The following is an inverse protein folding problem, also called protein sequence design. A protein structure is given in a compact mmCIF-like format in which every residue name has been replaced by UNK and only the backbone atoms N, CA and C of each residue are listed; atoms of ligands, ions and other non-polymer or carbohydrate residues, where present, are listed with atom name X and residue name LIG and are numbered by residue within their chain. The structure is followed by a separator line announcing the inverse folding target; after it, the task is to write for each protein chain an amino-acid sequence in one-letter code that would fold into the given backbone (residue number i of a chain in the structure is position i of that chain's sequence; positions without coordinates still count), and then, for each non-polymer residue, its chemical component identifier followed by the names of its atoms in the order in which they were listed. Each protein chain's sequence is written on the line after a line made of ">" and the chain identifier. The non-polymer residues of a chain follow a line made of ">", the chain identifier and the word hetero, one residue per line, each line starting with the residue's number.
data_IF_470249541727
#
_entry.id   IF_470249541727
#
_cell.length_a   1.000
_cell.length_b   1.000
_cell.length_c   1.000
_cell.angle_alpha   90.00
_cell.angle_beta   90.00
_cell.angle_gamma   90.00
#
_symmetry.space_group_name_H-M   'P 1'
#
loop_
_entity.id
_entity.type
_entity.pdbx_description
1 polymer ?
#
# COMPACT_ATOMS: atom_id res chain seq x y z
N UNK A 1 -19.01 -8.46 -49.17
CA UNK A 1 -17.92 -8.43 -49.08
C UNK A 1 -17.41 -6.84 -48.35
N UNK A 2 -17.29 -6.48 -47.18
CA UNK A 2 -16.55 -6.00 -46.28
C UNK A 2 -16.94 -5.93 -44.81
N UNK A 3 -15.80 -6.82 -44.34
CA UNK A 3 -15.40 -7.13 -42.78
C UNK A 3 -15.41 -5.46 -42.12
N UNK A 4 -15.98 -5.16 -41.82
CA UNK A 4 -15.40 -3.63 -40.46
C UNK A 4 -14.93 -4.29 -39.34
N UNK A 5 -13.58 -4.92 -38.92
CA UNK A 5 -13.12 -5.26 -37.69
C UNK A 5 -13.08 -3.92 -36.96
N UNK A 6 -13.83 -3.88 -35.72
CA UNK A 6 -13.14 -3.28 -34.78
C UNK A 6 -11.61 -2.91 -34.18
N UNK A 7 -11.23 -1.64 -34.56
CA UNK A 7 -9.94 -1.46 -34.07
C UNK A 7 -9.78 -1.76 -32.28
N UNK A 8 -8.49 -2.81 -32.20
CA UNK A 8 -8.01 -2.96 -30.90
C UNK A 8 -7.82 -1.45 -30.30
N UNK A 9 -8.99 -0.50 -29.58
CA UNK A 9 -8.05 0.27 -28.40
C UNK A 9 -6.65 0.06 -27.63
N UNK A 10 -5.70 0.35 -27.96
CA UNK A 10 -4.24 0.10 -27.12
C UNK A 10 -5.26 1.18 -26.24
N UNK A 11 -5.43 -0.12 -24.83
CA UNK A 11 -5.09 0.52 -23.43
C UNK A 11 -3.62 0.74 -23.37
N UNK A 12 -3.42 2.30 -23.79
CA UNK A 12 -2.15 3.08 -23.93
C UNK A 12 -2.35 3.88 -22.17
N UNK A 13 -1.26 3.35 -21.43
CA UNK A 13 -1.07 3.83 -20.51
C UNK A 13 -0.62 5.57 -20.37
N UNK A 14 -1.70 6.08 -20.60
CA UNK A 14 -2.00 7.53 -19.71
C UNK A 14 -0.63 7.23 -18.35
N UNK A 15 0.40 7.47 -19.00
CA UNK A 15 1.14 8.10 -17.67
C UNK A 15 1.19 9.55 -18.17
N UNK A 16 -0.04 10.24 -17.38
CA UNK A 16 0.19 11.68 -16.86
C UNK A 16 1.04 11.51 -15.73
N UNK A 17 2.24 11.62 -15.91
CA UNK A 17 2.86 11.77 -14.94
C UNK A 17 2.62 13.33 -14.53
N UNK A 18 1.74 13.46 -13.77
CA UNK A 18 1.61 14.48 -12.19
C UNK A 18 2.95 14.07 -11.86
N UNK A 19 3.73 14.31 -12.16
CA UNK A 19 4.63 14.10 -10.70
C UNK A 19 4.43 15.03 -9.72
N UNK A 20 3.61 13.95 -8.78
CA UNK A 20 3.11 14.22 -7.26
C UNK A 20 4.87 14.93 -6.59
N UNK A 21 4.91 15.88 -6.72
CA UNK A 21 6.41 16.20 -5.78
C UNK A 21 6.15 15.86 -4.52
N UNK A 22 6.28 14.61 -4.47
CA UNK A 22 6.07 14.03 -2.36
C UNK A 22 7.41 14.52 -2.12
N UNK A 23 7.29 14.71 -0.59
CA UNK A 23 8.40 15.75 0.24
C UNK A 23 9.34 14.08 0.44
N UNK A 24 10.36 14.14 0.45
CA UNK A 24 11.42 13.06 0.62
C UNK A 24 11.54 12.86 1.97
N UNK A 25 11.33 11.47 2.54
CA UNK A 25 11.48 11.21 4.08
C UNK A 25 13.06 11.63 4.30
N UNK A 26 12.48 11.79 5.36
CA UNK A 26 14.02 12.61 6.22
C UNK A 26 14.05 11.99 7.72
N UNK A 27 13.92 10.70 8.14
CA UNK A 27 13.82 10.40 9.46
C UNK A 27 14.65 10.72 10.55
N UNK A 28 14.27 10.80 11.54
CA UNK A 28 15.20 11.73 12.98
C UNK A 28 14.51 10.92 13.84
N UNK A 29 15.69 10.37 15.13
CA UNK A 29 15.60 9.20 15.86
C UNK A 29 14.96 10.44 17.31
N UNK A 30 13.75 10.53 17.29
CA UNK A 30 12.97 11.30 18.51
C UNK A 30 12.11 10.62 18.74
N UNK A 31 10.79 9.80 18.18
CA UNK A 31 9.68 9.46 18.98
C UNK A 31 9.49 8.06 18.51
N UNK A 32 8.72 7.38 19.52
CA UNK A 32 8.65 5.87 19.52
C UNK A 32 7.50 5.59 18.22
N UNK A 33 7.41 4.50 17.32
CA UNK A 33 6.64 3.95 16.45
C UNK A 33 5.24 3.87 16.71
N UNK A 34 4.43 4.68 16.08
CA UNK A 34 3.20 4.11 16.69
C UNK A 34 2.37 2.22 16.15
N UNK A 35 1.66 1.88 16.71
CA UNK A 35 0.70 0.89 16.91
C UNK A 35 0.32 0.62 15.58
N UNK A 36 0.44 -0.91 15.44
CA UNK A 36 -0.24 -1.18 14.29
C UNK A 36 -1.40 -2.25 14.33
N UNK A 37 -2.21 -2.32 14.90
CA UNK A 37 -2.81 -2.65 15.68
C UNK A 37 -3.74 -3.04 14.47
N UNK A 38 -4.51 -2.19 14.63
CA UNK A 38 -5.98 -2.04 13.07
C UNK A 38 -5.00 -2.72 12.41
N UNK A 39 -4.20 -2.84 11.98
CA UNK A 39 -3.37 -3.78 10.32
C UNK A 39 -3.53 -4.89 11.00
N UNK A 40 -3.26 -5.11 11.84
CA UNK A 40 -2.66 -6.54 12.58
C UNK A 40 -4.15 -7.24 12.83
N UNK A 41 -4.69 -6.78 13.32
CA UNK A 41 -6.06 -7.26 13.17
C UNK A 41 -6.76 -7.65 11.96
N UNK A 42 -6.80 -6.68 10.84
CA UNK A 42 -7.06 -6.51 9.25
C UNK A 42 -6.36 -7.85 8.13
N UNK A 43 -4.91 -8.11 8.78
CA UNK A 43 -4.00 -9.14 8.46
C UNK A 43 -4.27 -10.35 8.92
N UNK A 44 -4.78 -10.49 10.22
CA UNK A 44 -5.62 -11.66 11.04
C UNK A 44 -6.89 -12.22 10.49
N UNK A 45 -7.26 -11.08 10.59
CA UNK A 45 -9.00 -11.39 9.69
C UNK A 45 -8.60 -12.51 8.16
N UNK A 46 -7.46 -11.46 7.22
CA UNK A 46 -7.53 -11.81 6.14
C UNK A 46 -6.85 -13.54 5.70
N UNK A 47 -5.81 -13.78 6.81
CA UNK A 47 -4.91 -15.14 6.95
C UNK A 47 -5.74 -16.11 7.11
N UNK A 48 -7.18 -15.56 8.37
CA UNK A 48 -7.92 -17.00 8.77
C UNK A 48 -9.06 -17.40 8.18
N UNK A 49 -9.73 -16.21 6.90
CA UNK A 49 -10.62 -16.27 6.42
C UNK A 49 -10.81 -16.13 4.89
N UNK A 50 -9.41 -16.04 4.07
CA UNK A 50 -8.97 -15.56 3.16
C UNK A 50 -9.64 -14.50 2.22
N UNK A 51 -9.86 -14.37 1.25
CA UNK A 51 -10.40 -13.08 0.35
C UNK A 51 -12.07 -12.61 0.38
N UNK A 52 -12.48 -13.73 1.21
CA UNK A 52 -13.92 -13.82 1.73
C UNK A 52 -14.00 -12.54 3.25
N UNK A 53 -12.77 -12.01 3.50
CA UNK A 53 -12.53 -11.18 4.76
C UNK A 53 -12.35 -9.55 4.22
N UNK A 54 -12.58 -9.65 2.73
CA UNK A 54 -11.98 -8.21 2.48
C UNK A 54 -13.12 -7.30 2.44
N UNK A 55 -14.43 -7.37 2.71
CA UNK A 55 -15.47 -6.53 2.64
C UNK A 55 -15.59 -5.95 4.10
N UNK A 56 -15.04 -6.82 5.52
CA UNK A 56 -14.80 -6.90 6.54
C UNK A 56 -14.22 -6.22 6.85
N UNK A 57 -13.07 -5.72 6.65
CA UNK A 57 -11.93 -5.47 6.61
C UNK A 57 -11.60 -3.28 6.46
N UNK A 58 -12.47 -3.29 5.49
CA UNK A 58 -12.18 -1.96 5.15
C UNK A 58 -12.53 -1.27 5.87
N UNK A 59 -13.19 -1.26 7.01
CA UNK A 59 -14.00 -0.72 8.29
C UNK A 59 -12.33 -0.44 9.00
N UNK A 60 -11.75 -1.77 9.20
CA UNK A 60 -10.60 -1.96 10.26
C UNK A 60 -9.46 -0.53 9.81
N UNK A 61 -9.17 -1.25 7.83
CA UNK A 61 -8.40 -0.33 7.68
C UNK A 61 -9.06 1.00 7.66
N UNK A 62 -10.09 1.69 7.70
CA UNK A 62 -10.21 2.93 7.44
C UNK A 62 -9.87 3.66 8.55
N UNK A 63 -10.36 3.02 9.65
CA UNK A 63 -9.75 3.48 11.15
C UNK A 63 -8.11 3.57 11.63
N UNK A 64 -7.51 2.15 11.08
CA UNK A 64 -6.27 2.00 11.24
C UNK A 64 -5.28 3.21 10.23
N UNK A 65 -6.22 3.39 8.94
CA UNK A 65 -5.52 5.01 8.50
C UNK A 65 -5.59 6.14 9.24
N UNK A 66 -6.79 6.64 9.54
CA UNK A 66 -6.94 7.63 10.43
C UNK A 66 -6.24 7.89 11.52
N UNK A 67 -6.07 6.56 11.99
CA UNK A 67 -4.73 7.20 13.09
C UNK A 67 -3.31 6.99 13.05
N UNK A 68 -3.17 6.57 11.61
CA UNK A 68 -1.51 6.74 10.87
C UNK A 68 -1.75 7.88 10.10
N UNK A 69 -2.81 8.54 9.68
CA UNK A 69 -2.11 9.83 8.99
C UNK A 69 -1.82 10.94 9.87
N UNK A 70 -1.97 11.08 11.30
CA UNK A 70 -1.35 11.90 12.12
C UNK A 70 0.27 12.17 12.58
N UNK A 71 0.32 10.53 12.19
CA UNK A 71 2.17 10.36 12.55
C UNK A 71 3.01 11.09 11.45
N UNK A 72 4.22 11.43 12.09
CA UNK A 72 5.30 12.16 10.84
C UNK A 72 6.17 10.99 11.27
N UNK A 73 6.47 10.63 10.12
CA UNK A 73 7.53 9.71 9.55
C UNK A 73 8.83 9.84 9.83
N UNK A 74 9.08 11.42 9.53
CA UNK A 74 10.08 12.34 9.78
C UNK A 74 10.52 12.46 11.25
N UNK A 75 9.62 11.86 12.32
CA UNK A 75 10.10 12.15 13.63
C UNK A 75 10.67 10.42 14.04
N UNK A 76 10.24 9.26 13.24
CA UNK A 76 10.52 7.90 13.76
C UNK A 76 11.78 7.59 13.09
N UNK A 77 12.77 6.95 13.76
CA UNK A 77 13.89 6.21 13.43
C UNK A 77 13.79 5.70 11.57
N UNK A 78 14.46 5.31 11.33
CA UNK A 78 14.40 5.04 9.87
C UNK A 78 13.95 3.81 9.73
N UNK A 79 14.48 2.93 10.32
CA UNK A 79 13.66 1.30 10.13
C UNK A 79 12.07 1.50 10.36
N UNK A 80 11.34 2.15 11.29
CA UNK A 80 10.19 1.99 11.62
C UNK A 80 9.84 3.56 10.44
N UNK A 81 10.20 4.62 10.30
CA UNK A 81 9.64 4.97 9.15
C UNK A 81 9.51 4.49 7.73
N UNK A 82 10.74 3.18 7.81
CA UNK A 82 10.27 2.42 6.86
C UNK A 82 9.22 1.70 6.75
N UNK A 83 9.31 0.65 7.73
CA UNK A 83 8.23 -0.12 8.17
C UNK A 83 6.69 0.79 8.27
N UNK A 84 6.31 1.74 8.58
CA UNK A 84 5.01 2.49 8.80
C UNK A 84 4.91 2.54 6.97
N UNK A 85 5.61 3.59 6.06
CA UNK A 85 5.31 3.77 4.54
C UNK A 85 5.03 2.19 4.16
N UNK A 86 5.98 0.98 4.57
CA UNK A 86 5.44 0.06 4.04
C UNK A 86 4.04 -0.52 4.63
N UNK A 87 3.82 -0.71 5.60
CA UNK A 87 2.13 -0.45 6.18
C UNK A 87 1.16 0.29 5.72
N UNK A 88 1.74 1.55 5.43
CA UNK A 88 1.06 2.22 5.03
C UNK A 88 0.12 1.94 3.40
N UNK A 89 1.22 1.88 3.10
CA UNK A 89 1.24 1.15 1.58
C UNK A 89 -0.04 -0.13 1.50
N UNK A 90 0.34 -0.39 2.23
CA UNK A 90 -0.10 -2.20 2.09
C UNK A 90 -1.64 -2.10 2.31
N UNK A 91 -1.89 -1.26 3.46
CA UNK A 91 -3.57 -1.11 4.07
C UNK A 91 -4.00 -0.24 3.17
N UNK A 92 -3.51 0.56 2.53
CA UNK A 92 -4.08 1.26 0.64
C UNK A 92 -4.08 0.32 0.10
N UNK A 93 -3.45 -0.53 -0.77
CA UNK A 93 -3.82 -1.51 -1.66
C UNK A 93 -4.60 -2.59 -1.26
N UNK A 94 -4.70 -2.89 0.15
CA UNK A 94 -5.92 -3.56 0.56
C UNK A 94 -7.45 -2.61 0.47
N UNK A 95 -7.16 -1.74 0.82
CA UNK A 95 -8.60 -0.79 0.56
C UNK A 95 -8.84 -0.47 -0.64
N UNK A 96 -8.00 -0.39 -1.78
CA UNK A 96 -8.56 -0.31 -3.10
C UNK A 96 -9.21 -1.89 -3.11
N UNK A 97 -8.87 -2.83 -3.14
CA UNK A 97 -8.73 -4.29 -3.19
C UNK A 97 -10.35 -4.51 -2.83
N UNK A 98 -10.83 -4.25 -1.29
CA UNK A 98 -11.96 -4.14 -0.83
C UNK A 98 -13.04 -3.25 -1.73
N UNK A 99 -12.55 -1.79 -2.22
CA UNK A 99 -12.91 -0.91 -3.52
C UNK A 99 -13.57 -1.71 -4.34
N UNK A 100 -12.56 -2.44 -4.85
CA UNK A 100 -12.77 -3.33 -6.42
C UNK A 100 -13.79 -4.55 -6.24
N UNK A 101 -13.81 -5.27 -4.86
CA UNK A 101 -14.59 -6.13 -4.45
C UNK A 101 -15.70 -5.89 -4.51
N UNK A 102 -16.66 -4.76 -4.29
CA UNK A 102 -17.84 -3.65 -3.59
C UNK A 102 -18.09 -3.13 -4.90
N UNK A 103 -17.43 -3.01 -6.09
CA UNK A 103 -17.22 -2.34 -7.71
C UNK A 103 -18.18 -3.31 -8.17
N UNK A 104 -17.33 -4.88 -8.03
CA UNK A 104 -18.01 -6.55 -8.49
C UNK A 104 -16.43 -6.36 -9.49
N UNK A 105 -15.17 -6.04 -9.36
CA UNK A 105 -14.13 -6.16 -10.38
C UNK A 105 -13.30 -7.19 -9.47
N UNK A 106 -13.03 -7.79 -10.48
CA UNK A 106 -12.03 -8.90 -9.70
C UNK A 106 -10.57 -8.53 -9.68
N UNK A 107 -10.60 -7.19 -10.13
CA UNK A 107 -8.74 -6.58 -10.09
C UNK A 107 -9.18 -4.93 -10.12
N UNK A 108 -8.37 -4.82 -8.92
CA UNK A 108 -7.87 -3.10 -8.77
C UNK A 108 -7.05 -2.67 -10.08
N UNK A 109 -6.34 -3.55 -10.96
CA UNK A 109 -5.90 -2.97 -12.34
C UNK A 109 -7.34 -2.09 -13.27
N UNK A 110 -7.98 -2.67 -12.70
CA UNK A 110 -9.41 -2.23 -13.48
C UNK A 110 -10.15 -0.86 -13.31
N UNK A 111 -9.63 -0.44 -12.39
CA UNK A 111 -10.25 1.27 -11.48
C UNK A 111 -9.07 2.02 -12.28
N UNK A 112 -9.62 3.11 -13.25
CA UNK A 112 -9.30 3.86 -13.80
C UNK A 112 -8.36 4.71 -12.29
N UNK A 113 -7.35 4.82 -12.37
CA UNK A 113 -6.36 5.48 -11.43
C UNK A 113 -6.43 5.21 -10.39
N UNK A 114 -6.60 3.77 -9.94
CA UNK A 114 -6.65 3.40 -8.55
C UNK A 114 -4.98 3.97 -7.81
N UNK A 115 -4.35 3.46 -8.26
CA UNK A 115 -2.62 4.39 -7.80
C UNK A 115 -2.51 5.32 -7.80
N UNK A 116 -2.38 5.70 -8.89
CA UNK A 116 -2.08 7.32 -9.42
C UNK A 116 -3.46 8.61 -8.51
N UNK A 117 -4.27 8.44 -8.30
CA UNK A 117 -5.60 9.14 -7.44
C UNK A 117 -4.74 9.32 -5.94
N UNK A 118 -4.45 10.55 -5.44
CA UNK A 118 -4.38 10.52 -3.73
C UNK A 118 -5.78 9.71 -3.12
N UNK A 119 -5.46 9.02 -2.14
CA UNK A 119 -6.37 8.22 -1.87
C UNK A 119 -6.11 8.14 0.21
N UNK A 120 -5.28 8.80 0.59
CA UNK A 120 -5.07 9.29 1.98
C UNK A 120 -4.26 10.65 2.14
N UNK A 121 -4.17 10.77 3.20
CA UNK A 121 -3.11 11.97 3.82
C UNK A 121 -2.28 11.60 4.98
N UNK A 122 -1.11 11.79 4.60
CA UNK A 122 -0.29 11.82 5.86
C UNK A 122 0.62 12.75 6.34
N UNK A 123 0.63 13.76 7.32
CA UNK A 123 1.72 14.44 7.92
C UNK A 123 1.26 15.48 7.18
N UNK A 124 -0.10 16.09 6.56
CA UNK A 124 -0.64 16.98 5.79
C UNK A 124 0.01 16.87 4.32
N UNK A 125 0.06 16.06 3.72
CA UNK A 125 0.21 15.42 2.91
C UNK A 125 -0.51 14.77 2.13
N UNK A 126 -1.31 15.10 0.60
CA UNK A 126 -2.07 13.75 0.17
C UNK A 126 -0.81 12.80 -0.77
N UNK A 127 -1.09 11.41 -0.68
CA UNK A 127 -0.34 10.79 -0.91
C UNK A 127 -1.63 9.49 -1.53
N UNK A 128 -0.83 9.04 -3.35
CA UNK A 128 -1.72 8.07 -3.80
C UNK A 128 -0.31 6.91 -3.56
N UNK A 129 -0.62 6.07 -3.71
CA UNK A 129 0.17 4.80 -3.64
C UNK A 129 1.31 4.82 -4.75
N UNK A 130 1.18 5.52 -6.01
CA UNK A 130 2.48 5.63 -6.60
C UNK A 130 3.18 6.47 -6.22
N UNK A 131 2.75 7.76 -5.45
CA UNK A 131 3.76 8.47 -4.74
C UNK A 131 4.22 7.90 -3.61
N UNK A 132 3.68 7.47 -2.80
CA UNK A 132 4.08 5.87 -1.41
C UNK A 132 5.56 5.41 -1.73
N UNK A 133 5.14 4.76 -3.23
CA UNK A 133 6.19 3.82 -3.36
C UNK A 133 7.42 4.75 -4.38
N UNK A 134 7.21 5.54 -4.91
CA UNK A 134 8.27 5.91 -6.06
C UNK A 134 8.40 7.42 -5.25
N UNK A 135 7.69 7.75 -4.20
CA UNK A 135 8.40 9.08 -3.76
C UNK A 135 8.42 8.77 -1.90
N UNK A 136 8.44 8.12 -1.14
CA UNK A 136 9.01 8.02 -0.29
C UNK A 136 9.27 6.42 0.24
N UNK A 137 8.96 5.42 -0.45
CA UNK A 137 9.22 4.23 -0.19
C UNK A 137 10.75 3.64 -0.97
N UNK A 138 10.96 3.67 -2.07
CA UNK A 138 12.00 3.42 -2.63
C UNK A 138 13.33 4.77 -2.40
N UNK A 139 13.08 5.58 -1.62
CA UNK A 139 14.21 6.60 -0.90
C UNK A 139 15.07 6.08 0.04
N UNK A 140 14.56 5.41 0.67
CA UNK A 140 15.28 4.25 1.73
C UNK A 140 16.48 2.71 0.95
N UNK A 141 16.10 3.11 -0.45
CA UNK A 141 17.60 2.23 -0.78
C UNK A 141 17.36 0.87 -1.04
N UNK A 142 16.32 -0.04 -0.33
CA UNK A 142 16.65 -1.08 -0.08
C UNK A 142 15.87 -2.03 -1.49
N UNK A 143 16.43 -2.80 -2.24
CA UNK A 143 15.68 -3.50 -2.99
C UNK A 143 14.62 -4.84 -2.30
N UNK A 144 14.91 -4.91 -1.31
CA UNK A 144 13.94 -6.32 -0.30
C UNK A 144 12.57 -5.48 -0.67
N UNK A 145 12.42 -4.31 -0.97
CA UNK A 145 10.86 -3.87 -0.44
C UNK A 145 10.09 -4.20 -1.22
N UNK A 146 10.66 -3.93 -2.63
CA UNK A 146 9.59 -4.74 -3.72
C UNK A 146 9.05 -5.73 -3.56
N UNK A 147 9.19 -7.31 -2.84
CA UNK A 147 8.87 -8.46 -2.29
C UNK A 147 7.86 -8.17 -1.18
N UNK A 148 7.67 -6.79 -0.59
CA UNK A 148 7.46 -6.56 0.94
C UNK A 148 5.79 -5.78 0.21
N UNK A 149 5.39 -5.43 -0.62
CA UNK A 149 4.37 -4.07 -1.06
C UNK A 149 3.40 -5.14 -1.86
N UNK A 150 2.36 -4.96 -1.61
CA UNK A 150 1.01 -6.01 -2.36
C UNK A 150 0.64 -4.67 -3.54
N UNK A 151 0.40 -5.52 -4.63
CA UNK A 151 0.19 -5.29 -5.80
C UNK A 151 -1.43 -5.00 -5.92
N UNK A 152 -2.05 -4.67 -5.06
CA UNK A 152 -3.69 -4.68 -4.77
C UNK A 152 -4.55 -5.78 -5.14
N UNK A 153 -3.74 -7.17 -5.59
CA UNK A 153 -5.00 -8.18 -5.08
C UNK A 153 -4.84 -8.82 -4.01
N UNK A 154 -6.69 -9.72 -3.93
CA UNK A 154 -7.32 -9.99 -2.88
C UNK A 154 -5.91 -11.51 -2.39
N UNK A 155 -5.74 -11.72 -3.36
CA UNK A 155 -5.18 -13.55 -3.66
C UNK A 155 -3.30 -13.41 -3.80
N UNK A 156 -3.09 -12.08 -2.85
CA UNK A 156 -1.31 -12.13 -3.38
C UNK A 156 -0.87 -12.62 -2.45
N UNK A 157 -0.31 -13.65 -3.05
CA UNK A 157 0.28 -14.89 -1.98
C UNK A 157 1.22 -14.33 -1.06
N UNK A 158 2.16 -13.04 -1.35
CA UNK A 158 2.99 -12.48 -0.93
C UNK A 158 2.25 -11.37 0.31
N UNK A 159 1.02 -10.86 0.83
CA UNK A 159 0.84 -10.26 1.68
C UNK A 159 1.43 -11.11 3.49
N UNK A 160 1.75 -10.35 4.15
CA UNK A 160 2.38 -11.12 5.48
C UNK A 160 1.10 -11.16 6.73
N UNK A 161 0.77 -12.28 7.31
CA UNK A 161 -0.48 -12.33 8.04
C UNK A 161 -0.08 -11.12 9.19
N UNK A 162 1.16 -10.15 9.62
CA UNK A 162 1.83 -9.85 10.37
C UNK A 162 2.19 -8.17 10.16
N UNK A 163 2.24 -7.07 10.11
CA UNK A 163 2.58 -5.96 10.13
C UNK A 163 4.24 -5.67 10.36
N UNK A 164 4.46 -4.53 9.25
CA UNK A 164 6.27 -4.41 9.43
C UNK A 164 6.05 -3.78 10.38
N UNK A 165 7.66 -3.70 11.32
CA UNK A 165 7.57 -2.98 12.67
C UNK A 165 9.27 -3.05 12.48
N UNK A 166 9.69 -1.57 12.71
CA UNK A 166 11.20 -1.35 13.21
C UNK A 166 12.30 -1.95 13.45
N UNK A 167 11.81 -2.75 14.58
CA UNK A 167 13.03 -3.65 15.36
C UNK A 167 13.37 -5.03 15.13
N UNK A 168 11.98 -5.78 13.93
CA UNK A 168 11.78 -6.93 12.72
C UNK A 168 12.37 -6.54 11.10
N UNK A 169 11.90 -5.10 10.89
CA UNK A 169 11.53 -5.08 10.11
C UNK A 169 12.83 -5.99 8.49
N UNK A 170 14.25 -5.54 9.44
CA UNK A 170 15.31 -6.09 8.12
C UNK A 170 15.18 -8.15 8.16
N UNK A 171 14.66 -8.53 9.28
CA UNK A 171 14.40 -9.92 9.23
C UNK A 171 13.04 -10.14 8.29
N UNK A 172 12.18 -9.25 8.51
CA UNK A 172 10.91 -9.40 8.27
C UNK A 172 10.86 -9.18 6.66
N UNK A 173 11.91 -8.02 5.79
CA UNK A 173 12.33 -8.03 4.61
C UNK A 173 12.79 -9.16 3.95
N UNK A 174 13.83 -9.72 4.71
CA UNK A 174 14.71 -10.90 4.14
C UNK A 174 13.52 -12.14 4.06
N UNK A 175 12.60 -12.10 5.13
CA UNK A 175 11.66 -13.53 4.85
C UNK A 175 10.61 -13.99 4.12
N UNK A 176 10.53 -12.12 3.35
CA UNK A 176 9.82 -12.00 2.16
C UNK A 176 10.35 -12.28 0.62
N UNK A 177 11.46 -12.04 0.78
CA UNK A 177 12.08 -12.82 -0.40
C UNK A 177 11.90 -14.18 -0.39
N UNK A 178 11.79 -15.31 0.41
CA UNK A 178 12.29 -16.64 0.45
C UNK A 178 11.24 -17.43 0.23
N UNK A 179 9.82 -16.81 0.67
CA UNK A 179 8.62 -16.99 0.07
C UNK A 179 8.38 -17.43 -0.92
#
# INVERSE_FOLDING_TARGET
>A
MSDAQPSVLRAGFSMARTAVRVRRPRPRSGQAAPSHDGLAEALTALARRGPSAIGDIDGLLAEYMAEIAVVDPNALDADDALAHWINVYNAGALRLAARADREGSDSVLRIPGAFSSPFLTVADEPLSLDGIEHGKIRRFGDPRIHGALVCGSVSCPTLRAEPFVGPALDAQLDDQLRA
#
